data_IF_396097126039
#
_entry.id   IF_396097126039
#
_cell.length_a   1.000
_cell.length_b   1.000
_cell.length_c   1.000
_cell.angle_alpha   90.00
_cell.angle_beta   90.00
_cell.angle_gamma   90.00
#
_symmetry.space_group_name_H-M   'P 1'
#
loop_
_entity.id
_entity.type
_entity.pdbx_description
1 polymer ?
#
# COMPACT_ATOMS: atom_id res chain seq x y z
N UNK A 1 15.37 -11.84 21.84
CA UNK A 1 16.57 -11.14 21.12
C UNK A 1 17.63 -11.25 22.08
N UNK A 2 18.51 -12.23 21.58
CA UNK A 2 20.36 -11.98 22.32
C UNK A 2 20.53 -10.86 21.97
N UNK A 3 22.14 -10.64 22.80
CA UNK A 3 22.01 -9.14 22.52
C UNK A 3 23.34 -8.89 21.02
N UNK A 4 23.93 -9.99 20.60
CA UNK A 4 24.54 -10.35 19.25
C UNK A 4 23.12 -10.01 18.40
N UNK A 5 22.31 -10.43 18.36
CA UNK A 5 21.18 -10.41 17.35
C UNK A 5 20.19 -8.89 17.54
N UNK A 6 20.50 -8.43 18.41
CA UNK A 6 20.32 -7.09 18.65
C UNK A 6 21.25 -6.28 17.96
N UNK A 7 22.52 -6.11 18.69
CA UNK A 7 23.56 -5.47 17.39
C UNK A 7 23.51 -5.75 15.81
N UNK A 8 22.87 -6.86 15.25
CA UNK A 8 22.97 -7.36 14.11
C UNK A 8 21.82 -6.45 13.46
N UNK A 9 20.63 -6.72 14.01
CA UNK A 9 19.26 -6.02 13.79
C UNK A 9 19.38 -4.04 13.59
N UNK A 10 20.17 -3.42 14.77
CA UNK A 10 20.39 -2.45 14.91
C UNK A 10 21.00 -1.80 13.53
N UNK A 11 22.21 -2.38 13.36
CA UNK A 11 23.05 -2.60 11.88
C UNK A 11 22.36 -2.78 10.79
N UNK A 12 21.44 -3.54 10.47
CA UNK A 12 20.48 -3.59 9.62
C UNK A 12 20.00 -2.26 9.06
N UNK A 13 19.53 -2.03 10.52
CA UNK A 13 18.54 -1.11 10.38
C UNK A 13 18.68 0.64 10.38
N UNK A 14 20.01 0.63 10.47
CA UNK A 14 20.86 1.72 10.19
C UNK A 14 21.31 1.85 8.69
N UNK A 15 21.61 0.68 8.38
CA UNK A 15 22.46 0.64 6.55
C UNK A 15 20.98 1.19 5.82
N UNK A 16 19.82 0.12 6.43
CA UNK A 16 18.53 0.71 5.62
C UNK A 16 18.08 2.17 5.28
N UNK A 17 18.04 2.67 7.06
CA UNK A 17 17.81 3.58 6.57
C UNK A 17 18.64 5.08 6.27
N UNK A 18 19.73 4.67 6.59
CA UNK A 18 20.95 5.46 6.03
C UNK A 18 20.41 6.00 4.05
N UNK A 19 20.55 4.76 3.08
CA UNK A 19 19.94 4.15 1.89
C UNK A 19 18.67 4.97 1.69
N UNK A 20 17.56 4.21 2.10
CA UNK A 20 16.34 4.99 1.93
C UNK A 20 16.56 6.80 2.04
N UNK A 21 17.55 7.53 2.82
CA UNK A 21 17.02 8.33 3.06
C UNK A 21 18.19 8.95 1.74
N UNK A 22 18.94 9.11 1.34
CA UNK A 22 19.56 8.86 0.31
C UNK A 22 18.91 8.94 -1.38
N UNK A 23 18.09 8.11 -1.34
CA UNK A 23 16.77 7.88 -2.29
C UNK A 23 15.73 8.48 -2.16
N UNK A 24 15.53 8.81 -0.79
CA UNK A 24 14.82 9.90 -0.70
C UNK A 24 14.80 11.72 -1.04
N UNK A 25 16.27 11.46 -1.22
CA UNK A 25 16.57 13.05 -0.86
C UNK A 25 16.69 13.04 -2.69
N UNK A 26 17.25 12.18 -3.16
CA UNK A 26 17.48 12.42 -4.89
C UNK A 26 16.10 12.18 -5.19
N UNK A 27 14.67 11.42 -4.98
CA UNK A 27 13.78 11.69 -5.67
C UNK A 27 13.26 13.38 -5.47
N UNK A 28 12.95 13.45 -4.17
CA UNK A 28 12.76 14.99 -3.64
C UNK A 28 13.58 16.45 -4.60
N UNK A 29 14.81 15.85 -4.76
CA UNK A 29 15.63 17.17 -5.58
C UNK A 29 15.58 17.09 -7.07
N UNK A 30 14.60 15.94 -7.45
CA UNK A 30 14.66 15.43 -9.02
C UNK A 30 12.82 15.97 -9.32
N UNK A 31 12.03 15.95 -8.47
CA UNK A 31 10.95 16.54 -7.96
C UNK A 31 10.86 18.41 -8.54
N UNK A 32 11.82 18.90 -7.23
CA UNK A 32 11.79 20.10 -7.48
C UNK A 32 12.40 20.65 -8.48
N UNK A 33 12.92 19.81 -9.53
CA UNK A 33 13.56 20.23 -11.13
C UNK A 33 12.77 20.26 -12.38
N UNK A 34 11.39 19.68 -11.52
CA UNK A 34 10.38 19.53 -13.10
C UNK A 34 9.41 20.56 -12.52
N UNK A 35 8.99 21.58 -13.56
CA UNK A 35 7.91 22.71 -13.34
C UNK A 35 6.79 22.07 -13.55
N UNK A 36 5.68 21.99 -12.72
CA UNK A 36 4.60 21.39 -13.17
C UNK A 36 3.67 20.80 -12.48
N UNK A 37 3.05 21.69 -10.96
CA UNK A 37 2.04 21.41 -10.30
C UNK A 37 1.18 19.63 -10.36
N UNK A 38 1.31 19.88 -8.88
CA UNK A 38 -0.39 19.07 -8.85
C UNK A 38 -0.38 19.49 -7.23
N UNK A 39 -1.44 20.99 -7.22
CA UNK A 39 -2.18 21.53 -6.00
C UNK A 39 -2.87 20.09 -5.56
N UNK A 40 -2.72 20.60 -3.87
CA UNK A 40 -3.94 19.27 -3.57
C UNK A 40 -5.19 20.24 -3.17
N UNK A 41 -6.13 19.67 -4.32
CA UNK A 41 -7.06 20.21 -3.57
C UNK A 41 -8.00 18.90 -3.12
N UNK A 42 -8.32 19.13 -1.85
CA UNK A 42 -9.00 18.28 -1.42
C UNK A 42 -10.31 18.70 -1.77
N UNK A 43 -11.53 17.81 -2.48
CA UNK A 43 -12.96 18.05 -2.17
C UNK A 43 -13.56 17.49 -1.80
N UNK A 44 -14.44 17.61 -0.35
CA UNK A 44 -15.90 16.47 -0.34
C UNK A 44 -16.72 16.31 -1.55
N UNK A 45 -17.66 15.38 -0.73
CA UNK A 45 -18.25 14.29 -1.37
C UNK A 45 -19.11 15.15 -2.64
N UNK A 46 -19.59 15.34 -3.90
CA UNK A 46 -21.14 15.10 -4.46
C UNK A 46 -21.04 14.09 -5.42
N UNK A 47 -22.00 13.27 -5.33
CA UNK A 47 -22.71 11.98 -6.19
C UNK A 47 -23.41 13.01 -7.55
N UNK A 48 -23.22 12.38 -8.48
CA UNK A 48 -24.00 12.22 -9.52
C UNK A 48 -23.94 10.94 -10.47
N UNK A 49 -24.81 10.31 -10.67
CA UNK A 49 -24.88 9.03 -11.68
C UNK A 49 -24.88 9.30 -13.62
N UNK A 50 -24.13 8.42 -14.01
CA UNK A 50 -23.99 8.19 -15.59
C UNK A 50 -23.87 9.04 -16.35
N UNK A 51 -23.30 8.72 -17.97
CA UNK A 51 -23.15 7.08 -17.98
C UNK A 51 -21.37 7.47 -19.04
N UNK A 52 -20.76 6.57 -18.82
CA UNK A 52 -19.13 6.64 -19.76
C UNK A 52 -19.33 5.81 -20.74
N UNK A 53 -18.85 6.45 -21.97
CA UNK A 53 -18.31 5.68 -22.80
C UNK A 53 -17.24 6.34 -23.15
N UNK A 54 -15.85 5.52 -23.28
CA UNK A 54 -15.17 5.71 -23.82
C UNK A 54 -14.22 3.74 -24.52
N UNK A 55 -14.10 3.89 -25.81
CA UNK A 55 -13.91 2.27 -26.26
C UNK A 55 -12.44 2.21 -25.91
N UNK A 56 -12.58 0.46 -25.67
CA UNK A 56 -11.66 0.07 -24.90
C UNK A 56 -9.96 -0.04 -25.21
N UNK A 57 -9.28 0.41 -24.62
CA UNK A 57 -7.72 0.27 -24.07
C UNK A 57 -7.26 -0.97 -23.08
N UNK A 58 -7.00 -2.13 -23.94
CA UNK A 58 -6.36 -3.09 -23.17
C UNK A 58 -6.91 -3.73 -21.43
N UNK A 59 -7.61 -4.61 -21.97
CA UNK A 59 -7.79 -5.42 -20.84
C UNK A 59 -7.18 -6.25 -20.51
N UNK A 60 -5.98 -5.69 -19.86
CA UNK A 60 -4.88 -6.08 -18.19
C UNK A 60 -5.82 -6.63 -17.40
N UNK A 61 -6.22 -7.96 -17.04
CA UNK A 61 -6.69 -8.53 -16.16
C UNK A 61 -6.80 -8.23 -14.63
N UNK A 62 -7.84 -7.08 -14.65
CA UNK A 62 -7.68 -6.47 -13.79
C UNK A 62 -8.19 -7.31 -12.20
N UNK A 63 -9.09 -8.28 -12.74
CA UNK A 63 -9.00 -9.53 -12.02
C UNK A 63 -7.73 -10.14 -11.04
N UNK A 64 -6.85 -10.37 -11.93
CA UNK A 64 -5.64 -10.67 -10.41
C UNK A 64 -4.79 -9.34 -9.86
N UNK A 65 -5.23 -7.92 -10.05
CA UNK A 65 -4.65 -7.63 -9.06
C UNK A 65 -5.23 -7.08 -7.67
N UNK A 66 -6.42 -7.88 -7.18
CA UNK A 66 -7.30 -7.18 -6.21
C UNK A 66 -8.09 -8.90 -5.47
N UNK A 67 -7.85 -9.25 -4.16
CA UNK A 67 -8.00 -10.52 -3.72
C UNK A 67 -8.68 -9.90 -2.42
N UNK A 68 -9.97 -10.84 -2.08
CA UNK A 68 -11.07 -10.58 -0.83
C UNK A 68 -10.50 -11.38 0.32
N UNK A 69 -10.10 -10.70 1.17
CA UNK A 69 -9.36 -11.31 2.47
C UNK A 69 -10.41 -10.94 3.56
N UNK A 70 -10.65 -11.93 4.82
CA UNK A 70 -10.77 -11.84 6.01
C UNK A 70 -9.49 -11.81 7.17
N UNK A 71 -9.40 -10.57 7.58
CA UNK A 71 -8.75 -10.59 8.69
C UNK A 71 -8.95 -11.49 10.16
N UNK A 72 -7.66 -12.05 10.61
CA UNK A 72 -7.72 -13.04 11.41
C UNK A 72 -7.39 -12.34 13.55
N UNK A 73 -6.50 -10.81 12.98
CA UNK A 73 -6.44 -10.49 14.08
C UNK A 73 -6.71 -8.50 13.96
N UNK A 74 -6.65 -7.93 14.78
CA UNK A 74 -6.39 -6.36 14.88
C UNK A 74 -5.01 -5.95 14.17
N UNK A 75 -4.93 -5.36 13.34
CA UNK A 75 -3.78 -4.80 12.40
C UNK A 75 -3.63 -3.46 12.65
N UNK A 76 -2.56 -2.73 13.36
CA UNK A 76 -2.24 -0.75 13.12
C UNK A 76 -2.51 -0.59 11.45
N UNK A 77 -2.76 0.87 11.69
CA UNK A 77 -3.16 0.92 10.27
C UNK A 77 -2.02 1.18 9.76
N UNK A 78 -2.03 0.87 8.36
CA UNK A 78 -1.09 0.49 7.07
C UNK A 78 -1.47 1.67 6.12
N UNK A 79 -0.50 1.70 4.94
CA UNK A 79 -0.43 2.45 3.59
C UNK A 79 -0.32 1.20 2.81
N UNK A 80 -1.27 1.25 2.24
CA UNK A 80 -1.00 0.08 0.47
C UNK A 80 -0.15 0.18 -0.10
N UNK A 81 0.24 -0.51 -1.13
CA UNK A 81 0.99 0.14 -2.72
C UNK A 81 0.36 1.05 -3.31
N UNK A 82 -0.87 1.58 -3.19
CA UNK A 82 -2.08 2.19 -4.11
C UNK A 82 -2.12 3.35 -3.33
N UNK A 83 -1.04 3.51 -2.10
CA UNK A 83 -1.25 5.09 -1.05
C UNK A 83 -2.22 5.24 -0.36
N UNK A 84 -2.97 4.57 0.17
CA UNK A 84 -3.77 4.34 0.42
C UNK A 84 -4.22 3.73 2.46
N UNK A 85 -4.55 4.69 3.00
CA UNK A 85 -4.71 4.04 4.67
C UNK A 85 -5.67 3.27 4.39
N UNK A 86 -5.13 2.19 5.37
CA UNK A 86 -6.31 0.90 5.70
C UNK A 86 -5.86 0.87 7.47
N UNK A 87 -7.42 1.29 7.90
CA UNK A 87 -7.64 0.44 9.40
C UNK A 87 -8.31 -0.44 9.50
N UNK A 88 -8.38 -1.88 9.42
CA UNK A 88 -9.17 -3.08 9.26
C UNK A 88 -8.62 -3.76 10.72
N UNK A 89 -9.86 -4.09 11.02
CA UNK A 89 -10.06 -4.65 12.68
C UNK A 89 -10.21 -6.14 12.58
N UNK A 90 -9.76 -7.34 13.44
CA UNK A 90 -10.24 -8.83 13.21
C UNK A 90 -11.93 -8.83 12.90
N UNK A 91 -11.82 -9.98 11.94
CA UNK A 91 -13.06 -10.60 11.35
C UNK A 91 -13.62 -9.56 10.10
N UNK A 92 -12.76 -8.28 9.37
CA UNK A 92 -12.78 -7.23 9.15
C UNK A 92 -12.78 -7.92 7.38
N UNK A 93 -13.24 -8.08 6.39
CA UNK A 93 -13.46 -8.25 5.12
C UNK A 93 -13.03 -7.18 4.12
N UNK A 94 -11.93 -7.29 3.53
CA UNK A 94 -11.16 -5.78 2.82
C UNK A 94 -10.96 -6.64 1.29
N UNK A 95 -11.20 -5.81 0.64
CA UNK A 95 -10.54 -6.06 -0.89
C UNK A 95 -9.21 -5.07 -1.00
N UNK A 96 -8.41 -6.31 -0.93
CA UNK A 96 -6.98 -5.64 -0.95
C UNK A 96 -6.00 -6.17 -2.48
N UNK A 97 -5.25 -5.09 -2.82
CA UNK A 97 -4.36 -5.73 -3.76
C UNK A 97 -3.81 -6.83 -3.48
N UNK A 98 -3.71 -7.58 -4.63
CA UNK A 98 -2.38 -9.32 -4.53
C UNK A 98 -1.14 -9.03 -3.47
N UNK A 99 -0.45 -7.59 -3.28
CA UNK A 99 0.67 -7.86 -2.97
C UNK A 99 0.45 -7.13 -1.49
N UNK A 100 -0.62 -6.90 -1.35
CA UNK A 100 -0.43 -6.31 -0.06
C UNK A 100 -0.90 -7.67 0.71
N UNK A 101 -2.17 -8.20 0.06
CA UNK A 101 -2.59 -9.51 0.70
C UNK A 101 -2.42 -10.59 1.16
N UNK A 102 -1.52 -10.53 0.14
CA UNK A 102 -0.20 -11.96 0.36
C UNK A 102 0.45 -10.93 1.58
N UNK A 103 1.08 -10.35 1.45
CA UNK A 103 1.88 -9.99 2.74
C UNK A 103 0.88 -10.69 3.52
N UNK A 104 -0.19 -9.68 4.08
CA UNK A 104 -1.08 -10.10 5.12
C UNK A 104 -1.21 -11.80 5.58
N UNK A 105 -1.68 -12.58 4.64
CA UNK A 105 -2.08 -13.78 4.48
C UNK A 105 -0.17 -14.33 4.94
N UNK A 106 0.80 -14.69 4.48
CA UNK A 106 2.04 -14.89 4.46
C UNK A 106 2.39 -14.48 6.13
N UNK A 107 1.62 -13.45 6.87
CA UNK A 107 1.92 -13.11 8.37
C UNK A 107 0.99 -14.02 9.06
N UNK A 108 0.25 -14.64 8.31
CA UNK A 108 -0.64 -15.27 9.19
C UNK A 108 -1.60 -14.06 9.96
N UNK A 109 -1.80 -12.94 9.24
CA UNK A 109 -3.08 -11.58 9.90
C UNK A 109 -4.18 -12.04 9.22
N UNK A 110 -4.36 -12.77 7.63
CA UNK A 110 -5.50 -13.04 7.49
C UNK A 110 -5.52 -13.76 6.26
N UNK A 111 -6.82 -14.41 5.96
CA UNK A 111 -6.91 -16.02 4.75
C UNK A 111 -7.45 -15.17 4.09
N UNK A 112 -7.78 -15.83 2.93
CA UNK A 112 -8.12 -15.33 1.46
C UNK A 112 -9.30 -15.85 1.75
N UNK A 113 -10.33 -15.49 0.74
CA UNK A 113 -11.75 -15.92 0.69
C UNK A 113 -12.09 -15.73 -0.74
N UNK A 114 -12.41 -17.20 -1.19
CA UNK A 114 -12.74 -17.66 -2.28
C UNK A 114 -14.47 -17.64 -2.56
N UNK A 115 -15.42 -17.21 -3.20
CA UNK A 115 -16.35 -17.59 -3.33
C UNK A 115 -16.35 -18.23 -4.50
#
# INVERSE_FOLDING_TARGET
MTQEERRFYERLLDLNTEIRRELLDKIIKKEKQAPGSREVATPEIEKKETPIETPPEDKKDISKEYIVVRLLKDIPTFVGVDGRNYTLAKEDIAVLSTVNAKALINRKAAIQITG
#
